data_IF_442073515544
#
_entry.id   IF_442073515544
#
_cell.length_a   1.000
_cell.length_b   1.000
_cell.length_c   1.000
_cell.angle_alpha   90.00
_cell.angle_beta   90.00
_cell.angle_gamma   90.00
#
_symmetry.space_group_name_H-M   'P 1'
#
loop_
_entity.id
_entity.type
_entity.pdbx_description
1 polymer ?
#
# COMPACT_ATOMS: atom_id res chain seq x y z
N UNK A 1 5.22 -22.20 21.02
CA UNK A 1 4.79 -20.88 21.39
C UNK A 1 4.29 -21.00 19.42
N UNK A 2 3.42 -20.43 19.48
CA UNK A 2 3.38 -19.27 17.78
C UNK A 2 3.80 -17.79 18.83
N UNK A 3 4.48 -17.28 17.92
CA UNK A 3 4.88 -15.89 17.34
C UNK A 3 3.43 -15.17 17.42
N UNK A 4 3.92 -14.28 18.74
CA UNK A 4 2.54 -12.99 18.56
C UNK A 4 2.98 -12.82 17.55
N UNK A 5 2.11 -12.08 16.39
CA UNK A 5 2.47 -11.18 15.08
C UNK A 5 3.26 -10.08 15.97
N UNK A 6 4.22 -9.61 16.15
CA UNK A 6 4.52 -8.52 16.80
C UNK A 6 4.43 -7.60 15.24
N UNK A 7 3.43 -7.15 14.73
CA UNK A 7 3.24 -5.67 14.24
C UNK A 7 4.62 -5.19 13.45
N UNK A 8 4.89 -6.22 12.10
CA UNK A 8 5.55 -6.22 11.54
C UNK A 8 5.29 -4.81 10.17
N UNK A 9 5.60 -4.63 9.31
CA UNK A 9 5.27 -3.85 8.28
C UNK A 9 3.63 -3.60 7.57
N UNK A 10 3.44 -5.24 7.77
CA UNK A 10 2.37 -5.50 6.59
C UNK A 10 0.90 -5.19 7.96
N UNK A 11 1.22 -4.94 9.16
CA UNK A 11 0.51 -4.77 10.12
C UNK A 11 0.20 -2.97 10.06
N UNK A 12 0.49 -2.27 9.50
CA UNK A 12 0.30 -1.03 9.01
C UNK A 12 -1.10 -1.10 8.36
N UNK A 13 -1.38 -1.52 7.34
CA UNK A 13 -2.37 -2.03 6.19
C UNK A 13 -3.68 -2.14 7.36
N UNK A 14 -3.72 -2.33 8.40
CA UNK A 14 -4.88 -2.87 8.67
C UNK A 14 -5.30 -1.38 10.09
N UNK A 15 -6.51 -1.38 10.21
CA UNK A 15 -7.75 -1.90 8.93
C UNK A 15 -7.41 -1.09 7.49
N UNK A 16 -8.17 -2.21 6.42
CA UNK A 16 -8.41 -1.00 5.61
C UNK A 16 -8.39 0.83 4.91
N UNK A 17 -8.83 1.37 4.30
CA UNK A 17 -9.03 2.85 4.56
C UNK A 17 -10.85 2.18 4.39
N UNK A 18 -11.63 3.32 4.78
CA UNK A 18 -12.86 3.56 4.69
C UNK A 18 -13.16 4.02 2.80
N UNK A 19 -12.29 4.43 2.21
CA UNK A 19 -13.21 4.65 0.79
C UNK A 19 -11.49 4.20 -0.01
N UNK A 20 -12.14 3.86 -1.24
CA UNK A 20 -11.08 3.49 -2.54
C UNK A 20 -11.52 4.64 -3.45
N UNK A 21 -9.66 4.97 -4.49
CA UNK A 21 -9.65 5.64 -5.43
C UNK A 21 -10.67 4.76 -6.46
N UNK A 22 -10.27 3.26 -7.24
CA UNK A 22 -10.74 2.78 -8.47
C UNK A 22 -10.63 1.42 -7.82
N UNK A 23 -11.47 0.75 -8.40
CA UNK A 23 -11.59 -0.82 -8.35
C UNK A 23 -10.58 -1.67 -8.07
N UNK A 24 -9.29 -1.36 -8.81
CA UNK A 24 -8.17 -1.78 -8.54
C UNK A 24 -7.19 -1.74 -7.02
N UNK A 25 -7.45 -0.49 -6.54
CA UNK A 25 -6.94 -0.42 -5.07
C UNK A 25 -6.80 -1.14 -4.19
N UNK A 26 -7.85 -1.79 -3.86
CA UNK A 26 -8.12 -2.77 -2.87
C UNK A 26 -7.59 -4.10 -3.17
N UNK A 27 -7.35 -4.16 -4.35
CA UNK A 27 -6.51 -5.73 -4.86
C UNK A 27 -4.66 -5.46 -4.68
N UNK A 28 -4.44 -4.25 -5.04
CA UNK A 28 -3.25 -3.40 -4.79
C UNK A 28 -2.45 -3.44 -3.49
N UNK A 29 -3.44 -2.97 -2.75
CA UNK A 29 -3.51 -2.83 -1.15
C UNK A 29 -3.15 -4.08 -0.73
N UNK A 30 -4.04 -5.09 -1.49
CA UNK A 30 -3.41 -6.57 -0.11
C UNK A 30 -2.12 -6.94 -0.84
N UNK A 31 -2.00 -6.85 -2.12
CA UNK A 31 -0.92 -7.27 -2.91
C UNK A 31 0.21 -6.84 -2.24
N UNK A 32 0.11 -5.16 -1.72
CA UNK A 32 1.25 -4.64 -0.92
C UNK A 32 1.77 -5.10 0.25
N UNK A 33 -0.03 -5.54 1.04
CA UNK A 33 0.46 -5.80 2.25
C UNK A 33 0.99 -6.90 2.23
N UNK A 34 0.62 -8.27 1.58
CA UNK A 34 1.32 -9.37 1.29
C UNK A 34 2.70 -9.33 1.37
N UNK A 35 3.27 -8.41 0.24
CA UNK A 35 4.70 -8.10 -0.33
C UNK A 35 5.51 -8.00 1.23
N UNK A 36 4.70 -7.03 2.04
CA UNK A 36 5.75 -6.67 3.07
C UNK A 36 5.43 -7.09 4.18
N UNK A 37 5.01 -8.50 4.26
CA UNK A 37 4.59 -9.21 5.54
C UNK A 37 5.79 -10.54 6.25
N UNK A 38 5.91 -10.08 7.36
CA UNK A 38 7.36 -10.30 7.71
C UNK A 38 8.73 -9.46 7.98
N UNK A 39 8.24 -8.36 7.44
CA UNK A 39 9.41 -7.34 7.23
C UNK A 39 9.18 -6.55 8.38
N UNK A 40 10.13 -6.18 8.85
CA UNK A 40 10.60 -5.07 10.55
C UNK A 40 10.16 -3.72 9.78
N UNK A 41 9.34 -3.17 10.40
CA UNK A 41 8.81 -1.86 10.27
C UNK A 41 9.41 -1.10 10.02
N UNK A 42 9.33 0.52 8.81
CA UNK A 42 10.37 1.47 8.16
C UNK A 42 10.45 1.95 9.82
N UNK A 43 11.99 2.33 9.75
CA UNK A 43 12.53 3.40 10.79
C UNK A 43 11.91 4.53 10.90
N UNK A 44 12.14 5.19 9.79
CA UNK A 44 11.26 6.82 9.26
C UNK A 44 10.00 6.27 8.73
N UNK A 45 9.33 7.94 8.22
CA UNK A 45 8.36 8.19 7.40
C UNK A 45 9.16 8.38 5.74
N UNK A 46 10.34 8.48 5.30
CA UNK A 46 11.22 8.75 4.20
C UNK A 46 11.46 6.96 4.06
N UNK A 47 11.96 6.19 4.91
CA UNK A 47 11.99 4.83 4.56
C UNK A 47 10.89 3.92 4.52
N UNK A 48 9.48 4.75 5.01
CA UNK A 48 8.36 3.72 4.56
C UNK A 48 7.70 4.35 3.39
N UNK A 49 8.04 5.76 2.96
CA UNK A 49 7.54 6.52 1.24
C UNK A 49 8.09 5.41 0.04
N UNK A 50 9.89 5.84 0.63
CA UNK A 50 10.66 4.64 -0.21
C UNK A 50 10.29 3.51 -0.63
N UNK A 51 9.74 2.58 0.11
CA UNK A 51 9.54 1.25 0.53
C UNK A 51 8.25 0.99 -0.24
N UNK A 52 7.66 2.00 -0.19
CA UNK A 52 5.90 1.79 -0.39
C UNK A 52 6.18 2.17 -2.77
N UNK A 53 6.76 3.69 -2.59
CA UNK A 53 6.88 3.34 -3.75
C UNK A 53 7.85 2.61 -4.76
N UNK A 54 8.60 1.99 -3.87
CA UNK A 54 9.47 0.49 -5.11
C UNK A 54 8.36 -0.54 -4.75
N UNK A 55 7.89 -0.93 -3.59
CA UNK A 55 6.38 -1.84 -4.37
C UNK A 55 5.80 -1.43 -5.19
N UNK A 56 5.38 -0.06 -5.04
CA UNK A 56 4.01 0.17 -5.60
C UNK A 56 4.87 -0.05 -7.50
N UNK A 57 5.90 0.61 -7.94
CA UNK A 57 6.60 -0.03 -8.99
C UNK A 57 6.85 -1.31 -9.41
N UNK A 58 7.24 -1.86 -8.72
CA UNK A 58 7.36 -3.62 -8.92
C UNK A 58 6.17 -4.16 -8.97
N UNK A 59 4.78 -3.42 -8.13
CA UNK A 59 3.68 -4.33 -8.54
C UNK A 59 2.85 -3.59 -9.78
N UNK A 60 2.83 -2.52 -9.86
CA UNK A 60 2.01 -2.04 -10.98
C UNK A 60 2.53 -1.66 -12.53
N UNK A 61 4.14 -1.94 -12.44
CA UNK A 61 5.41 -1.53 -13.60
C UNK A 61 5.39 -0.21 -13.55
N UNK A 62 4.91 0.76 -12.95
CA UNK A 62 5.10 2.21 -13.66
C UNK A 62 5.09 3.21 -11.55
N UNK A 63 6.10 4.26 -11.90
CA UNK A 63 6.20 5.07 -10.74
C UNK A 63 4.83 5.70 -9.90
N UNK A 64 4.83 5.89 -8.85
CA UNK A 64 3.70 6.54 -8.33
C UNK A 64 3.82 7.80 -8.57
N UNK A 65 4.58 8.76 -8.63
CA UNK A 65 4.67 10.40 -9.02
C UNK A 65 3.72 10.46 -10.31
N UNK A 66 3.61 9.17 -11.10
CA UNK A 66 2.72 9.77 -12.24
C UNK A 66 1.39 10.05 -12.45
N UNK A 67 0.90 11.29 -13.32
CA UNK A 67 -0.56 12.16 -13.34
C UNK A 67 -1.30 10.55 -13.24
N UNK A 68 -1.71 10.24 -13.91
CA UNK A 68 -2.67 9.17 -14.55
C UNK A 68 -2.86 8.17 -13.93
N UNK A 69 -4.27 7.46 -14.37
CA UNK A 69 -4.75 6.39 -13.44
C UNK A 69 -4.08 5.23 -14.28
N UNK A 70 -3.39 4.32 -13.59
CA UNK A 70 -2.91 3.17 -14.45
C UNK A 70 -4.10 2.10 -14.42
N UNK A 71 -4.10 1.22 -15.64
CA UNK A 71 -4.66 -0.28 -15.84
C UNK A 71 -2.99 -1.31 -15.82
N UNK A 72 -3.23 -1.82 -14.74
CA UNK A 72 -2.96 -3.08 -14.38
C UNK A 72 -3.62 -4.43 -14.50
N UNK A 73 -2.98 -5.40 -15.61
CA UNK A 73 -3.87 -6.19 -15.91
C UNK A 73 -4.06 -7.19 -14.79
N UNK A 74 -2.55 -7.54 -14.23
CA UNK A 74 -2.70 -8.38 -13.28
C UNK A 74 -3.74 -8.16 -11.75
N UNK A 75 -4.30 -6.85 -11.81
CA UNK A 75 -5.40 -7.03 -10.94
C UNK A 75 -6.60 -6.86 -11.54
N UNK A 76 -6.89 -7.11 -12.79
CA UNK A 76 -7.77 -7.14 -13.56
C UNK A 76 -8.59 -8.41 -13.45
N UNK A 77 -9.99 -8.21 -12.81
CA UNK A 77 -10.65 -9.55 -12.06
C UNK A 77 -11.87 -9.72 -13.02
N UNK A 78 -12.77 -8.87 -13.90
CA UNK A 78 -13.36 -8.92 -14.67
C UNK A 78 -14.34 -7.04 -14.86
N UNK A 79 -14.71 -6.94 -16.23
CA UNK A 79 -14.98 -5.49 -16.41
C UNK A 79 -14.75 -5.26 -16.80
N UNK A 80 -14.92 -3.61 -17.36
CA UNK A 80 -14.53 -2.33 -17.63
C UNK A 80 -13.35 -1.29 -17.20
N UNK A 81 -13.29 -1.69 -15.81
CA UNK A 81 -11.75 -0.97 -14.81
C UNK A 81 -11.80 -1.91 -13.62
N UNK A 82 -11.35 -3.29 -13.94
CA UNK A 82 -11.23 -4.51 -13.34
C UNK A 82 -9.50 -3.82 -13.14
N UNK A 83 -8.34 -3.89 -12.52
CA UNK A 83 -7.81 -3.80 -12.31
C UNK A 83 -6.91 -1.87 -12.79
N UNK A 84 -7.71 -1.18 -12.65
CA UNK A 84 -7.50 0.47 -13.04
C UNK A 84 -7.20 1.02 -11.23
N UNK A 85 -6.12 1.42 -11.04
CA UNK A 85 -5.25 1.72 -10.04
C UNK A 85 -5.27 3.41 -10.18
N UNK A 86 -5.54 4.34 -8.51
CA UNK A 86 -5.16 5.21 -8.94
C UNK A 86 -3.98 5.84 -7.86
N UNK A 87 -3.24 6.15 -8.80
CA UNK A 87 -2.21 7.14 -7.85
C UNK A 87 -2.03 7.91 -7.23
N UNK A 88 -3.09 8.98 -7.72
CA UNK A 88 -3.93 9.97 -6.72
C UNK A 88 -4.11 9.15 -5.26
N UNK A 89 -4.82 8.37 -5.19
CA UNK A 89 -5.33 7.77 -3.82
C UNK A 89 -3.88 7.59 -3.14
N UNK A 90 -3.05 6.52 -3.59
CA UNK A 90 -2.14 6.27 -3.32
C UNK A 90 -1.14 7.73 -2.60
N UNK A 91 -0.71 8.46 -3.35
CA UNK A 91 -0.32 9.59 -2.68
C UNK A 91 -0.99 10.49 -1.81
N UNK A 92 -2.35 10.74 -2.05
CA UNK A 92 -3.21 11.80 -1.32
C UNK A 92 -4.15 11.24 0.20
N UNK A 93 -3.65 9.62 0.26
CA UNK A 93 -4.57 9.03 0.96
C UNK A 93 -3.93 7.59 1.34
N UNK A 94 -4.03 7.13 0.85
CA UNK A 94 -2.95 5.67 1.23
C UNK A 94 -1.43 6.14 2.25
N UNK A 95 -0.79 6.64 1.47
CA UNK A 95 0.49 7.09 2.12
C UNK A 95 0.16 7.81 3.42
N UNK A 96 -0.27 9.18 3.38
CA UNK A 96 -0.48 10.03 4.88
C UNK A 96 -1.19 8.61 5.87
N UNK A 97 -1.66 8.20 5.37
CA UNK A 97 -2.72 7.16 6.57
C UNK A 97 -1.27 6.47 6.99
N UNK A 98 -0.67 5.15 5.98
CA UNK A 98 0.40 4.54 6.40
C UNK A 98 1.50 4.98 7.19
N UNK A 99 2.06 6.49 7.12
CA UNK A 99 2.43 7.55 7.97
C UNK A 99 1.89 7.75 9.33
N UNK A 100 0.77 7.78 9.24
CA UNK A 100 -0.01 8.45 11.03
C UNK A 100 0.17 7.05 11.58
N UNK A 101 -0.10 5.77 10.88
CA UNK A 101 -0.30 4.85 11.63
C UNK A 101 1.47 4.09 12.13
N UNK A 102 2.55 4.67 11.36
CA UNK A 102 4.09 4.56 11.65
C UNK A 102 4.14 5.32 12.85
N UNK A 103 3.58 6.73 12.62
CA UNK A 103 3.80 7.40 14.02
C UNK A 103 3.65 6.98 15.33
N UNK A 104 2.44 6.31 15.09
CA UNK A 104 1.48 6.24 16.30
C UNK A 104 2.24 4.51 16.97
N UNK A 105 3.09 4.23 16.13
CA UNK A 105 3.74 3.13 17.04
C UNK A 105 4.83 3.50 17.76
N UNK A 106 5.76 4.23 17.09
CA UNK A 106 6.77 4.94 17.33
C UNK A 106 6.24 5.81 18.94
N UNK A 107 5.68 6.64 19.24
CA UNK A 107 5.33 7.15 20.15
C UNK A 107 4.82 6.18 21.43
N UNK A 108 5.36 5.29 21.34
CA UNK A 108 4.66 4.44 22.54
C UNK A 108 6.05 3.91 23.34
#
# INVERSE_FOLDING_TARGET
MPLIPEQDFSSLFEPPPAQWGLRGDPHLWEAMRAALRGQALPASAEALEASIAERYLDLTGQALDLPDRLHVPAFAHGGMSSGMISPRFWRDTALPLLRARLAARGAG
#
